data_IF_789501287270
#
_entry.id   IF_789501287270
#
_cell.length_a   1.000
_cell.length_b   1.000
_cell.length_c   1.000
_cell.angle_alpha   90.00
_cell.angle_beta   90.00
_cell.angle_gamma   90.00
#
_symmetry.space_group_name_H-M   'P 1'
#
loop_
_entity.id
_entity.type
_entity.pdbx_description
1 polymer ?
#
# COMPACT_ATOMS: atom_id res chain seq x y z
N UNK A 1 -28.27 5.28 -20.32
CA UNK A 1 -26.92 5.74 -20.26
C UNK A 1 -26.41 4.33 -19.27
N UNK A 2 -25.43 3.19 -19.98
CA UNK A 2 -25.06 2.24 -19.31
C UNK A 2 -23.81 2.79 -18.66
N UNK A 3 -23.29 2.88 -17.38
CA UNK A 3 -22.46 2.94 -16.36
C UNK A 3 -21.60 1.30 -17.04
N UNK A 4 -20.45 2.26 -17.69
CA UNK A 4 -19.30 1.36 -17.84
C UNK A 4 -19.33 0.64 -15.99
N UNK A 5 -19.04 -0.48 -16.16
CA UNK A 5 -18.54 -1.54 -15.47
C UNK A 5 -16.93 -0.99 -15.17
N UNK A 6 -16.39 -0.78 -14.42
CA UNK A 6 -15.29 -0.53 -14.01
C UNK A 6 -14.51 -2.07 -13.77
N UNK A 7 -13.71 -2.77 -14.68
CA UNK A 7 -13.31 -4.02 -14.51
C UNK A 7 -12.50 -3.69 -13.43
N UNK A 8 -12.67 -4.24 -12.37
CA UNK A 8 -11.89 -4.76 -11.52
C UNK A 8 -10.85 -4.96 -11.60
N UNK A 9 -9.44 -4.88 -12.01
CA UNK A 9 -7.96 -4.86 -12.27
C UNK A 9 -7.30 -6.14 -10.88
N UNK A 10 -7.80 -7.24 -11.45
CA UNK A 10 -6.86 -8.22 -10.06
C UNK A 10 -5.77 -8.64 -10.25
N UNK A 11 -5.10 -8.42 -9.67
CA UNK A 11 -3.39 -9.66 -9.57
C UNK A 11 -3.34 -10.86 -8.61
N UNK A 12 -3.28 -12.15 -9.54
CA UNK A 12 -2.96 -13.05 -9.09
C UNK A 12 -1.64 -13.42 -8.28
N UNK A 13 -0.78 -12.92 -7.17
CA UNK A 13 0.18 -13.13 -6.84
C UNK A 13 0.59 -14.42 -6.45
N UNK A 14 2.11 -14.46 -6.57
CA UNK A 14 2.94 -15.53 -6.01
C UNK A 14 2.36 -15.37 -4.68
N UNK A 15 2.36 -16.85 -3.79
CA UNK A 15 2.35 -17.06 -2.13
C UNK A 15 3.57 -16.03 -1.93
N UNK A 16 4.59 -16.66 -2.48
CA UNK A 16 5.73 -15.35 -1.57
C UNK A 16 5.50 -14.09 -1.76
N UNK A 17 4.93 -13.56 -2.44
CA UNK A 17 4.68 -11.90 -2.30
C UNK A 17 3.39 -11.85 -1.48
N UNK A 18 2.06 -12.90 -2.16
CA UNK A 18 1.51 -12.44 -1.04
C UNK A 18 1.65 -12.18 0.66
N UNK A 19 2.50 -13.12 1.11
CA UNK A 19 2.76 -13.69 2.15
C UNK A 19 3.65 -12.34 3.02
N UNK A 20 4.69 -11.85 1.98
CA UNK A 20 5.38 -10.65 2.40
C UNK A 20 4.66 -9.56 3.09
N UNK A 21 3.63 -9.38 2.19
CA UNK A 21 2.62 -8.08 1.71
C UNK A 21 1.86 -8.46 3.04
N UNK A 22 1.33 -9.41 3.59
CA UNK A 22 0.43 -9.69 4.94
C UNK A 22 1.24 -9.72 6.10
N UNK A 23 2.10 -9.89 6.18
CA UNK A 23 3.24 -9.97 7.13
C UNK A 23 3.47 -8.78 7.68
N UNK A 24 3.83 -7.68 6.30
CA UNK A 24 4.40 -6.52 6.91
C UNK A 24 2.56 -5.16 7.31
N UNK A 25 1.25 -6.25 6.92
CA UNK A 25 0.21 -5.37 6.84
C UNK A 25 0.40 -6.21 9.06
N UNK A 26 -0.25 -7.36 8.83
CA UNK A 26 0.12 -7.67 10.63
C UNK A 26 0.88 -7.25 11.12
N UNK A 27 2.15 -7.07 11.02
CA UNK A 27 3.25 -6.03 11.88
C UNK A 27 2.49 -4.47 12.16
N UNK A 28 1.79 -3.76 11.05
CA UNK A 28 1.39 -2.93 11.38
C UNK A 28 0.07 -2.41 12.39
N UNK A 29 -0.87 -3.53 11.93
CA UNK A 29 -1.71 -3.87 12.68
C UNK A 29 -1.71 -4.01 14.12
N UNK A 30 -0.31 -4.66 14.32
CA UNK A 30 0.08 -5.00 15.90
C UNK A 30 0.12 -3.46 16.40
N UNK A 31 1.04 -2.37 15.74
CA UNK A 31 1.42 -0.97 16.18
C UNK A 31 0.28 -0.14 16.17
N UNK A 32 -0.92 -0.45 15.30
CA UNK A 32 -1.85 0.19 15.85
C UNK A 32 -2.91 0.06 16.98
N UNK A 33 -2.70 -1.05 17.47
CA UNK A 33 -3.54 -2.07 18.42
C UNK A 33 -2.40 -1.39 19.70
N UNK A 34 -1.16 -1.36 19.20
CA UNK A 34 -0.08 -0.66 20.46
C UNK A 34 -0.81 1.14 20.53
N UNK A 35 -0.98 1.27 19.69
CA UNK A 35 -1.50 2.82 20.02
C UNK A 35 -2.15 3.08 20.94
N UNK A 36 -4.06 2.00 20.49
CA UNK A 36 -4.89 2.31 21.28
C UNK A 36 -4.63 2.01 22.55
N UNK A 37 -4.06 1.26 23.13
CA UNK A 37 -4.04 0.95 24.23
C UNK A 37 -3.01 1.74 25.06
N UNK A 38 -1.77 2.55 24.23
CA UNK A 38 -1.13 3.48 24.93
C UNK A 38 -2.10 4.96 25.18
N UNK A 39 -3.67 4.86 24.26
CA UNK A 39 -4.43 5.65 24.58
C UNK A 39 -5.47 5.34 25.92
N UNK A 40 -5.84 3.81 26.14
CA UNK A 40 -6.30 3.75 27.55
C UNK A 40 -6.20 3.86 28.93
N UNK A 41 -4.50 3.88 28.21
CA UNK A 41 -3.63 3.69 29.78
C UNK A 41 -3.10 5.20 30.06
N UNK A 42 -3.83 6.24 29.41
CA UNK A 42 -3.68 7.58 29.47
C UNK A 42 -1.98 8.00 29.17
N UNK A 43 -1.53 7.24 28.38
CA UNK A 43 -0.06 7.67 27.79
C UNK A 43 0.38 8.94 27.49
N UNK A 44 1.75 9.60 27.88
CA UNK A 44 1.83 11.00 27.10
C UNK A 44 2.17 11.08 25.73
N UNK A 45 1.50 12.13 25.15
CA UNK A 45 1.01 12.54 24.02
C UNK A 45 2.36 12.26 23.01
N UNK A 46 3.21 12.67 23.37
CA UNK A 46 4.36 13.05 22.35
C UNK A 46 4.56 11.43 22.36
N UNK A 47 4.66 10.45 23.37
CA UNK A 47 5.06 9.08 22.81
C UNK A 47 4.19 8.10 21.78
N UNK A 48 3.02 8.83 21.96
CA UNK A 48 1.91 8.13 21.26
C UNK A 48 1.73 8.77 19.60
N UNK A 49 2.41 10.23 19.57
CA UNK A 49 3.29 10.89 18.28
C UNK A 49 4.04 9.92 17.69
N UNK A 50 4.96 9.64 18.55
CA UNK A 50 6.22 8.65 17.74
C UNK A 50 5.95 7.55 17.73
N UNK A 51 4.74 6.92 18.46
CA UNK A 51 4.35 5.21 17.56
C UNK A 51 3.36 5.64 16.21
N UNK A 52 2.60 6.61 16.89
CA UNK A 52 1.97 7.08 15.00
C UNK A 52 3.08 7.09 13.98
N UNK A 53 3.83 7.93 14.17
CA UNK A 53 5.05 8.23 13.25
C UNK A 53 5.60 6.94 12.83
N UNK A 54 6.01 5.99 13.63
CA UNK A 54 6.66 4.76 12.92
C UNK A 54 5.96 3.80 12.30
N UNK A 55 4.33 3.70 12.58
CA UNK A 55 3.05 3.36 11.85
C UNK A 55 3.41 4.16 10.34
N UNK A 56 3.39 5.18 10.44
CA UNK A 56 3.26 6.14 9.23
C UNK A 56 4.38 5.38 7.85
N UNK A 57 5.71 5.42 8.75
CA UNK A 57 7.12 5.02 8.26
C UNK A 57 6.61 3.50 7.59
N UNK A 58 6.16 2.52 8.26
CA UNK A 58 5.78 1.28 8.03
C UNK A 58 4.66 1.33 6.94
N UNK A 59 3.79 1.64 6.62
CA UNK A 59 2.96 1.89 5.88
C UNK A 59 3.25 2.46 4.48
N UNK A 60 4.31 3.84 4.95
CA UNK A 60 4.88 3.90 3.28
C UNK A 60 6.27 2.94 3.04
N UNK A 61 6.63 2.28 4.02
CA UNK A 61 7.68 0.76 3.37
C UNK A 61 7.01 0.37 2.93
N UNK A 62 5.41 -0.20 3.18
CA UNK A 62 4.57 -1.28 2.24
C UNK A 62 4.15 -0.95 1.01
N UNK A 63 3.92 0.63 0.52
CA UNK A 63 3.68 1.01 -0.59
C UNK A 63 4.78 0.94 -1.46
N UNK A 64 5.92 0.99 -1.15
CA UNK A 64 6.96 1.08 -1.62
C UNK A 64 7.41 -0.43 -2.13
N UNK A 65 7.03 -1.30 -1.55
CA UNK A 65 7.39 -2.63 -2.24
C UNK A 65 5.80 -2.83 -3.04
N UNK A 66 5.07 -2.79 -2.31
CA UNK A 66 3.16 -3.21 -3.55
C UNK A 66 3.50 -2.26 -4.97
N UNK A 67 4.28 -1.08 -4.58
CA UNK A 67 4.39 0.15 -5.79
C UNK A 67 5.28 -0.67 -6.84
N UNK A 68 6.47 -1.08 -6.36
CA UNK A 68 7.61 -2.25 -7.21
C UNK A 68 7.19 -3.27 -7.49
N UNK A 69 6.13 -3.96 -7.17
CA UNK A 69 5.76 -5.23 -7.52
C UNK A 69 5.05 -4.82 -8.82
N UNK A 70 4.19 -3.55 -8.39
CA UNK A 70 2.68 -3.29 -9.28
C UNK A 70 3.52 -2.92 -10.78
N UNK A 71 4.70 -2.46 -10.46
CA UNK A 71 5.82 -1.84 -11.65
C UNK A 71 6.08 -2.74 -12.12
N UNK A 72 6.63 -3.92 -11.85
CA UNK A 72 7.68 -5.27 -12.47
C UNK A 72 6.78 -6.16 -12.92
N UNK A 73 5.67 -5.88 -12.12
CA UNK A 73 5.02 -7.20 -12.86
C UNK A 73 3.47 -6.55 -13.91
N UNK A 74 2.53 -5.38 -13.40
CA UNK A 74 1.51 -5.13 -14.45
C UNK A 74 1.67 -4.35 -15.21
N UNK A 75 2.50 -3.15 -14.73
CA UNK A 75 2.71 -2.39 -15.83
C UNK A 75 4.08 -2.48 -17.07
N UNK A 76 4.74 -3.82 -16.71
CA UNK A 76 5.67 -4.15 -17.51
C UNK A 76 5.18 -4.99 -18.88
N UNK A 77 4.10 -6.00 -18.03
CA UNK A 77 3.37 -6.42 -18.79
C UNK A 77 2.12 -6.09 -19.82
N UNK A 78 1.80 -4.88 -19.61
CA UNK A 78 0.80 -3.90 -20.35
C UNK A 78 1.48 -3.40 -21.38
N UNK A 79 2.80 -2.22 -20.81
CA UNK A 79 3.83 -2.15 -21.54
C UNK A 79 4.11 -2.88 -23.44
N UNK A 80 4.23 -4.24 -22.68
CA UNK A 80 4.99 -4.95 -23.77
C UNK A 80 3.66 -5.53 -24.63
N UNK A 81 2.43 -5.65 -24.12
CA UNK A 81 1.24 -5.85 -25.00
C UNK A 81 1.18 -4.41 -25.99
N UNK A 82 1.81 -3.58 -25.45
CA UNK A 82 1.83 -2.49 -26.64
C UNK A 82 0.97 -1.19 -25.84
N UNK A 83 0.12 -1.31 -24.55
CA UNK A 83 -0.76 -0.18 -23.69
C UNK A 83 -0.32 0.33 -23.13
N UNK A 84 0.24 1.50 -23.69
CA UNK A 84 0.38 2.84 -23.17
C UNK A 84 0.18 3.54 -22.14
N UNK A 85 -0.98 3.75 -22.19
CA UNK A 85 -2.23 4.25 -20.92
C UNK A 85 -1.74 3.64 -19.53
N UNK A 86 -1.09 2.82 -19.28
CA UNK A 86 -0.91 2.23 -18.33
C UNK A 86 0.19 3.23 -17.40
N UNK A 87 1.30 3.46 -17.82
CA UNK A 87 2.16 4.65 -17.90
C UNK A 87 1.58 5.95 -17.55
N UNK A 88 0.56 6.57 -17.80
CA UNK A 88 -0.12 7.45 -17.29
C UNK A 88 -1.09 7.08 -16.05
N UNK A 89 -1.68 5.91 -15.92
CA UNK A 89 -2.32 5.73 -14.67
C UNK A 89 -0.75 5.33 -13.83
N UNK A 90 -0.15 4.67 -13.90
CA UNK A 90 1.02 4.83 -12.76
C UNK A 90 1.20 6.32 -12.39
N UNK A 91 1.29 7.07 -12.90
CA UNK A 91 1.62 8.31 -12.94
C UNK A 91 0.43 9.71 -11.94
N UNK A 92 -0.35 9.33 -12.02
CA UNK A 92 -1.78 9.51 -11.62
C UNK A 92 -1.68 8.81 -10.36
N UNK A 93 -1.35 7.41 -10.21
CA UNK A 93 -1.13 6.58 -8.79
C UNK A 93 0.05 7.29 -8.05
N UNK A 94 0.67 7.56 -8.84
CA UNK A 94 2.33 7.95 -7.70
C UNK A 94 2.34 9.78 -6.92
N UNK A 95 1.53 10.25 -8.22
CA UNK A 95 0.96 11.52 -7.85
C UNK A 95 -0.14 11.70 -6.29
N UNK A 96 -1.26 10.92 -6.23
CA UNK A 96 -1.51 10.15 -5.07
C UNK A 96 -1.07 9.89 -4.26
N UNK A 97 -0.37 9.06 -4.04
CA UNK A 97 0.97 8.91 -3.29
C UNK A 97 2.23 9.86 -2.34
N UNK A 98 2.59 10.79 -3.12
CA UNK A 98 3.37 11.84 -2.80
C UNK A 98 2.48 13.23 -1.90
N UNK A 99 1.29 12.86 -1.49
CA UNK A 99 0.60 13.75 -1.07
C UNK A 99 1.00 13.78 0.17
#
# INVERSE_FOLDING_TARGET
MTEEKECCKHKHREYSEEKNLLTRLNRIEGQIRGIKNMIEEERYCVDILIQVSAVQAALNSFNKILLSSHIKSCVVEELRAGNEEVVDELCKTIQKLMK
#
